data_IF_500490844665
#
_entry.id   IF_500490844665
#
_cell.length_a   1.000
_cell.length_b   1.000
_cell.length_c   1.000
_cell.angle_alpha   90.00
_cell.angle_beta   90.00
_cell.angle_gamma   90.00
#
_symmetry.space_group_name_H-M   'P 1'
#
loop_
_entity.id
_entity.type
_entity.pdbx_description
1 polymer ?
#
# COMPACT_ATOMS: atom_id res chain seq x y z
N UNK A 1 31.13 -12.91 24.39
CA UNK A 1 29.61 -13.09 24.76
C UNK A 1 28.48 -11.92 24.09
N UNK A 2 28.71 -12.21 22.57
CA UNK A 2 28.05 -11.13 21.79
C UNK A 2 26.57 -10.75 21.56
N UNK A 3 26.35 -9.42 22.21
CA UNK A 3 25.61 -8.87 22.41
C UNK A 3 24.66 -9.35 21.20
N UNK A 4 23.33 -9.86 20.65
CA UNK A 4 22.42 -10.55 19.77
C UNK A 4 21.86 -9.09 19.66
N UNK A 5 22.01 -8.95 18.35
CA UNK A 5 21.07 -7.52 18.07
C UNK A 5 19.90 -7.99 17.66
N UNK A 6 18.84 -7.67 19.09
CA UNK A 6 17.25 -7.44 18.95
C UNK A 6 17.03 -6.51 17.49
N UNK A 7 16.82 -7.66 16.45
CA UNK A 7 16.65 -6.92 15.09
C UNK A 7 14.91 -6.73 15.41
N UNK A 8 14.83 -5.26 15.83
CA UNK A 8 13.57 -4.56 15.61
C UNK A 8 11.98 -5.64 14.94
N UNK A 9 11.75 -6.37 15.54
CA UNK A 9 10.47 -7.16 14.76
C UNK A 9 9.52 -5.98 13.86
N UNK A 10 9.58 -6.22 12.96
CA UNK A 10 8.58 -5.63 11.81
C UNK A 10 6.99 -6.28 11.86
N UNK A 11 6.27 -5.48 12.24
CA UNK A 11 5.15 -5.87 13.01
C UNK A 11 4.10 -5.93 11.75
N UNK A 12 4.15 -4.53 11.34
CA UNK A 12 3.23 -3.48 10.76
C UNK A 12 3.63 -3.33 8.98
N UNK A 13 3.06 -3.31 8.10
CA UNK A 13 3.60 -2.71 6.69
C UNK A 13 2.14 -1.90 6.19
N UNK A 14 2.46 -1.00 5.86
CA UNK A 14 1.34 0.50 4.96
C UNK A 14 1.45 -0.36 3.36
N UNK A 15 0.58 -0.56 3.03
CA UNK A 15 1.36 -0.28 1.38
C UNK A 15 0.42 0.73 0.40
N UNK A 16 1.34 1.15 -0.12
CA UNK A 16 0.77 2.58 -1.09
C UNK A 16 1.29 2.42 -2.82
N UNK A 17 0.90 2.93 -3.32
CA UNK A 17 1.04 3.19 -4.49
C UNK A 17 0.82 4.46 -5.60
N UNK A 18 1.20 4.41 -5.96
CA UNK A 18 0.62 5.13 -7.42
C UNK A 18 -0.73 5.17 -7.68
N UNK A 19 -1.18 6.41 -8.29
CA UNK A 19 -2.65 6.30 -8.96
C UNK A 19 -2.57 5.44 -10.32
N UNK A 20 -3.69 4.86 -10.81
CA UNK A 20 -3.89 3.97 -11.79
C UNK A 20 -3.61 4.40 -12.65
N UNK A 21 -3.83 5.74 -13.01
CA UNK A 21 -3.72 6.35 -14.24
C UNK A 21 -2.33 7.05 -14.46
N UNK A 22 -1.54 6.60 -13.66
CA UNK A 22 -0.19 6.55 -14.02
C UNK A 22 0.42 5.42 -14.47
N UNK A 23 -0.27 4.12 -14.24
CA UNK A 23 0.18 2.69 -14.96
C UNK A 23 0.10 3.12 -16.42
N UNK A 24 0.64 2.36 -17.39
CA UNK A 24 0.80 2.31 -18.51
C UNK A 24 -0.59 1.46 -19.22
N UNK A 25 -1.20 1.02 -18.07
CA UNK A 25 -2.12 0.03 -18.32
C UNK A 25 -3.50 0.80 -17.67
N UNK A 26 -3.48 2.25 -17.35
CA UNK A 26 -4.60 2.17 -16.51
C UNK A 26 -5.06 1.70 -15.38
N UNK A 27 -6.34 1.86 -15.70
CA UNK A 27 -7.22 0.67 -14.64
C UNK A 27 -7.75 -1.25 -15.50
N UNK A 28 -6.92 -1.17 -16.26
CA UNK A 28 -7.53 -2.27 -17.27
C UNK A 28 -6.09 -3.82 -15.94
N UNK A 29 -6.61 -4.46 -15.36
CA UNK A 29 -6.46 -5.23 -14.61
C UNK A 29 -6.02 -6.28 -14.84
N UNK A 30 -6.74 -6.22 -16.55
CA UNK A 30 -6.23 -7.78 -17.07
C UNK A 30 -5.23 -8.03 -18.23
N UNK A 31 -4.61 -6.95 -18.34
CA UNK A 31 -3.20 -6.41 -19.08
C UNK A 31 -2.31 -7.32 -18.42
N UNK A 32 -1.26 -7.92 -19.39
CA UNK A 32 -0.29 -8.74 -18.73
C UNK A 32 0.91 -7.49 -17.78
N UNK A 33 0.71 -6.61 -18.23
CA UNK A 33 1.72 -5.58 -17.22
C UNK A 33 1.34 -5.55 -16.01
N UNK A 34 -0.01 -5.39 -15.10
CA UNK A 34 -0.86 -5.60 -14.51
C UNK A 34 -0.82 -6.74 -13.96
N UNK A 35 -1.16 -7.77 -14.48
CA UNK A 35 -0.76 -9.04 -13.75
C UNK A 35 0.75 -9.44 -13.21
N UNK A 36 1.16 -8.89 -13.84
CA UNK A 36 2.92 -9.36 -13.30
C UNK A 36 3.40 -8.55 -12.10
N UNK A 37 2.57 -7.08 -12.21
CA UNK A 37 2.96 -6.30 -10.95
C UNK A 37 2.17 -6.92 -9.88
N UNK A 38 0.91 -7.47 -9.83
CA UNK A 38 0.28 -8.11 -8.91
C UNK A 38 0.66 -9.32 -8.07
N UNK A 39 1.82 -10.26 -9.41
CA UNK A 39 2.51 -11.15 -8.84
C UNK A 39 3.58 -10.78 -8.11
N UNK A 40 4.42 -9.55 -9.05
CA UNK A 40 5.73 -9.34 -7.67
C UNK A 40 5.26 -8.54 -6.39
N UNK A 41 4.11 -8.18 -6.10
CA UNK A 41 3.71 -7.51 -5.16
C UNK A 41 3.05 -8.63 -4.08
N UNK A 42 2.38 -9.46 -4.40
CA UNK A 42 2.12 -10.63 -3.98
C UNK A 42 3.46 -11.31 -3.13
N UNK A 43 4.52 -11.39 -4.05
CA UNK A 43 5.90 -11.76 -3.39
C UNK A 43 6.50 -11.12 -2.58
N UNK A 44 6.47 -9.66 -2.36
CA UNK A 44 6.54 -8.55 -1.93
C UNK A 44 6.12 -8.71 -0.28
N UNK A 45 4.61 -8.78 -0.58
CA UNK A 45 4.00 -9.69 1.00
C UNK A 45 4.42 -10.64 1.52
N UNK A 46 4.29 -11.80 0.65
CA UNK A 46 4.93 -12.93 1.06
C UNK A 46 6.27 -12.36 2.22
N UNK A 47 7.22 -11.92 1.28
CA UNK A 47 8.70 -11.75 1.83
C UNK A 47 8.46 -10.98 3.34
N UNK A 48 8.04 -9.89 3.29
CA UNK A 48 7.50 -9.33 4.45
C UNK A 48 6.81 -10.16 5.51
N UNK A 49 5.87 -10.72 4.95
CA UNK A 49 5.50 -12.04 6.14
C UNK A 49 6.25 -12.56 6.55
N UNK A 50 7.07 -13.57 6.03
CA UNK A 50 8.36 -14.21 6.13
C UNK A 50 9.49 -13.74 7.58
N UNK A 51 9.61 -12.07 7.33
CA UNK A 51 10.03 -11.15 8.17
C UNK A 51 9.46 -11.02 9.65
N UNK A 52 8.38 -11.58 9.61
CA UNK A 52 7.26 -11.44 10.85
C UNK A 52 6.18 -9.93 10.94
N UNK A 53 5.93 -9.45 9.57
CA UNK A 53 4.81 -8.73 9.56
C UNK A 53 3.61 -9.43 9.67
N UNK A 54 2.35 -9.20 10.29
CA UNK A 54 1.45 -9.70 10.70
C UNK A 54 0.25 -8.84 9.98
N UNK A 55 0.31 -7.28 10.38
CA UNK A 55 -0.73 -6.69 10.00
C UNK A 55 -0.17 -5.78 9.08
N UNK A 56 -0.87 -5.28 7.59
CA UNK A 56 -1.01 -5.06 6.34
C UNK A 56 -2.12 -4.15 6.58
N UNK A 57 -1.67 -2.74 6.06
CA UNK A 57 -2.36 -1.69 6.34
C UNK A 57 -2.66 -0.75 4.56
N UNK A 58 -3.92 -0.71 4.33
CA UNK A 58 -4.04 0.03 3.66
C UNK A 58 -5.40 1.22 3.31
N UNK A 59 -5.19 2.53 2.56
CA UNK A 59 -6.25 3.37 2.75
C UNK A 59 -7.16 2.98 1.43
N UNK A 60 -6.93 1.97 0.90
CA UNK A 60 -8.12 0.91 -0.36
C UNK A 60 -8.18 2.21 -0.99
N UNK A 61 -7.13 3.03 -1.82
CA UNK A 61 -7.78 3.25 -2.82
C UNK A 61 -7.87 2.18 -4.12
N UNK A 62 -8.37 2.90 -5.26
CA UNK A 62 -8.46 1.97 -5.99
C UNK A 62 -7.28 1.44 -7.61
N UNK A 63 -6.48 1.46 -6.97
CA UNK A 63 -5.14 1.18 -7.36
C UNK A 63 -4.41 0.14 -6.53
N UNK A 64 -3.30 0.10 -6.13
CA UNK A 64 -2.62 -0.52 -5.52
C UNK A 64 -2.96 -1.08 -4.20
N UNK A 65 -3.85 0.18 -3.64
CA UNK A 65 -4.47 -0.36 -2.03
C UNK A 65 -5.29 -1.52 -2.11
N UNK A 66 -6.16 -1.73 -3.12
CA UNK A 66 -7.43 -2.37 -3.44
C UNK A 66 -6.56 -3.73 -4.15
N UNK A 67 -5.17 -3.66 -5.02
CA UNK A 67 -4.72 -4.61 -5.75
C UNK A 67 -3.77 -5.36 -4.15
N UNK A 68 -3.36 -5.13 -3.37
CA UNK A 68 -2.76 -5.11 -1.95
C UNK A 68 -3.77 -6.32 -0.81
N UNK A 69 -5.01 -5.30 -1.16
CA UNK A 69 -6.20 -5.82 -0.09
C UNK A 69 -6.66 -7.70 -0.50
N UNK A 70 -6.98 -7.61 -1.62
CA UNK A 70 -7.61 -8.68 -2.94
C UNK A 70 -6.32 -9.48 -2.44
N UNK A 71 -4.74 -9.30 -2.72
CA UNK A 71 -3.74 -10.18 -2.00
C UNK A 71 -3.59 -10.95 -1.06
N UNK A 72 -4.21 -9.68 -0.31
CA UNK A 72 -3.75 -10.63 1.52
C UNK A 72 -4.84 -11.08 1.55
N UNK A 73 -6.23 -10.58 1.34
CA UNK A 73 -7.53 -11.87 1.73
C UNK A 73 -7.11 -13.03 0.82
N UNK A 74 -7.04 -13.37 -0.30
CA UNK A 74 -6.59 -14.38 -0.62
C UNK A 74 -5.68 -15.16 0.04
N UNK A 75 -4.62 -14.83 0.55
CA UNK A 75 -3.31 -15.15 1.52
C UNK A 75 -3.95 -15.72 2.96
N UNK A 76 -4.92 -15.16 3.36
CA UNK A 76 -5.42 -15.27 4.59
C UNK A 76 -6.27 -16.19 4.53
N UNK A 77 -6.47 -16.96 3.57
CA UNK A 77 -7.35 -18.27 3.26
C UNK A 77 -6.39 -19.22 3.71
N UNK A 78 -4.85 -19.55 3.73
CA UNK A 78 -4.11 -20.14 4.28
C UNK A 78 -3.01 -19.65 5.08
N UNK A 79 -3.34 -18.41 5.64
CA UNK A 79 -2.48 -17.94 6.52
C UNK A 79 -3.09 -17.06 7.92
N UNK A 80 -3.72 -18.13 8.85
CA UNK A 80 -4.74 -16.85 9.34
C UNK A 80 -4.35 -16.03 10.43
N UNK A 81 -3.02 -15.28 10.81
CA UNK A 81 -2.48 -14.79 11.39
C UNK A 81 -2.61 -13.18 10.60
N UNK A 82 -2.74 -13.45 9.41
CA UNK A 82 -2.56 -12.51 8.50
C UNK A 82 -3.44 -11.55 8.89
N UNK A 83 -3.24 -10.56 9.13
CA UNK A 83 -4.17 -9.25 9.09
C UNK A 83 -4.33 -8.16 7.96
N UNK A 84 -5.23 -8.49 7.49
CA UNK A 84 -5.97 -6.57 6.65
C UNK A 84 -7.09 -5.82 7.12
N UNK A 85 -6.19 -4.77 7.64
CA UNK A 85 -6.71 -3.46 7.99
C UNK A 85 -6.73 -2.22 6.89
N UNK A 86 -8.38 -1.95 7.05
CA UNK A 86 -8.68 -1.14 6.33
C UNK A 86 -8.61 0.29 6.84
N UNK A 87 -8.09 1.27 6.27
CA UNK A 87 -8.38 2.84 6.57
C UNK A 87 -8.88 3.32 5.65
N UNK A 88 -10.11 3.60 5.83
CA UNK A 88 -10.84 4.37 3.96
C UNK A 88 -11.44 5.92 4.51
N UNK A 89 -10.43 6.58 3.80
CA UNK A 89 -10.57 8.18 3.43
C UNK A 89 -11.82 8.61 4.37
N UNK A 90 -12.95 8.33 3.97
CA UNK A 90 -14.26 8.58 4.25
C UNK A 90 -15.23 7.72 3.89
N UNK A 91 -16.88 7.19 4.05
CA UNK A 91 -17.22 6.16 3.87
C UNK A 91 -18.17 6.67 2.30
N UNK A 92 -17.91 7.87 1.53
CA UNK A 92 -18.37 7.77 0.52
C UNK A 92 -16.85 7.44 -0.95
N UNK A 93 -16.13 6.81 -0.37
CA UNK A 93 -14.71 6.96 -1.32
C UNK A 93 -15.19 6.54 -2.51
N UNK A 94 -15.81 5.59 -2.46
CA UNK A 94 -16.09 4.58 -3.73
C UNK A 94 -17.65 4.92 -4.34
N UNK A 95 -17.54 5.99 -4.09
CA UNK A 95 -19.67 6.32 -4.40
C UNK A 95 -19.32 6.06 -6.17
N UNK A 96 -18.00 7.50 -6.30
CA UNK A 96 -18.09 7.76 -8.30
C UNK A 96 -17.58 6.79 -8.95
N UNK A 97 -16.91 5.67 -8.18
CA UNK A 97 -16.40 4.42 -9.05
C UNK A 97 -16.60 3.75 -9.60
N UNK A 98 -16.15 3.46 -10.95
CA UNK A 98 -16.72 2.43 -11.89
C UNK A 98 -17.72 1.56 -11.10
N UNK A 99 -18.69 0.75 -11.57
CA UNK A 99 -19.24 -0.52 -11.03
C UNK A 99 -18.17 -1.94 -10.69
N UNK A 100 -17.83 -2.02 -11.51
CA UNK A 100 -16.63 -3.23 -11.37
C UNK A 100 -15.80 -2.87 -10.00
N UNK A 101 -14.89 -1.61 -10.18
CA UNK A 101 -14.25 -1.11 -8.71
C UNK A 101 -14.89 -1.18 -7.92
N UNK A 102 -16.14 -0.77 -7.27
CA UNK A 102 -17.11 -0.66 -6.68
C UNK A 102 -17.33 -1.99 -6.03
N UNK A 103 -17.71 -2.89 -6.77
CA UNK A 103 -17.83 -4.18 -6.54
C UNK A 103 -16.52 -4.96 -5.97
N UNK A 104 -15.13 -4.74 -6.47
CA UNK A 104 -14.28 -5.00 -5.66
C UNK A 104 -13.62 -4.56 -4.69
N UNK A 105 -14.10 -3.54 -4.51
CA UNK A 105 -13.89 -3.01 -2.77
C UNK A 105 -15.08 -3.29 -2.15
N UNK A 106 -15.91 -2.97 -2.41
CA UNK A 106 -16.72 -3.96 -1.40
C UNK A 106 -16.39 -5.61 -0.73
N UNK A 107 -16.13 -6.18 -1.60
CA UNK A 107 -15.86 -7.39 -1.64
C UNK A 107 -14.71 -7.66 -0.99
N UNK A 108 -13.62 -6.76 -1.16
CA UNK A 108 -12.14 -6.40 -0.60
C UNK A 108 -12.83 -5.96 1.13
N UNK A 109 -13.67 -5.30 1.35
CA UNK A 109 -13.72 -4.75 2.96
C UNK A 109 -14.79 -5.94 3.37
N UNK A 110 -15.58 -6.71 2.58
CA UNK A 110 -16.08 -7.72 3.39
C UNK A 110 -15.40 -8.65 3.95
N UNK A 111 -14.45 -8.74 3.44
CA UNK A 111 -13.56 -10.00 3.85
C UNK A 111 -12.17 -9.48 4.35
N UNK A 112 -11.65 -8.26 4.89
CA UNK A 112 -10.96 -7.50 5.55
C UNK A 112 -11.30 -8.10 7.20
N UNK A 113 -9.91 -8.05 8.26
CA UNK A 113 -10.23 -8.17 9.57
C UNK A 113 -10.71 -6.76 10.16
N UNK A 114 -10.52 -5.69 9.43
CA UNK A 114 -10.70 -4.34 10.22
C UNK A 114 -10.84 -3.26 9.56
N UNK A 115 -12.11 -2.38 9.37
CA UNK A 115 -12.37 -0.96 8.73
C UNK A 115 -12.21 -0.25 9.62
N UNK A 116 -11.72 1.11 9.23
CA UNK A 116 -11.69 2.31 10.19
C UNK A 116 -11.70 3.59 9.08
N UNK A 117 -12.45 4.43 9.26
CA UNK A 117 -13.12 5.38 8.82
C UNK A 117 -11.81 6.67 9.03
N UNK A 118 -11.30 7.28 8.29
CA UNK A 118 -10.25 8.57 9.05
C UNK A 118 -10.52 10.04 9.00
N UNK A 119 -11.88 10.40 7.97
CA UNK A 119 -11.84 11.87 7.73
C UNK A 119 -13.87 11.90 7.62
N UNK A 120 -14.25 12.47 8.21
CA UNK A 120 -15.75 12.53 7.53
C UNK A 120 -15.95 13.14 6.16
N UNK A 121 -17.28 12.28 5.32
CA UNK A 121 -17.57 12.76 4.36
C UNK A 121 -17.31 14.13 3.86
N UNK A 122 -16.51 14.76 2.39
CA UNK A 122 -16.10 15.94 1.94
C UNK A 122 -14.81 16.68 2.89
N UNK A 123 -13.94 15.65 3.47
CA UNK A 123 -12.84 16.84 4.28
C UNK A 123 -11.62 16.52 3.36
N UNK A 124 -11.29 18.25 2.87
CA UNK A 124 -10.45 18.29 1.89
C UNK A 124 -8.95 16.98 1.94
N UNK A 125 -8.42 16.69 0.99
CA UNK A 125 -7.61 15.90 0.87
C UNK A 125 -7.62 14.48 1.70
N UNK A 126 -8.90 13.65 1.81
CA UNK A 126 -9.00 12.88 3.10
C UNK A 126 -8.20 11.27 2.38
N UNK A 127 -7.93 11.21 1.46
CA UNK A 127 -6.69 9.88 0.81
C UNK A 127 -5.35 10.28 1.38
N UNK A 128 -4.78 11.79 1.68
CA UNK A 128 -3.55 12.00 1.55
C UNK A 128 -3.84 11.67 3.68
N UNK A 129 -4.30 12.36 4.03
CA UNK A 129 -5.02 11.45 5.91
C UNK A 129 -4.76 10.38 6.10
N UNK A 130 -5.94 8.73 5.00
CA UNK A 130 -5.66 8.18 5.10
C UNK A 130 -4.13 7.50 4.81
N UNK A 131 -3.76 7.82 3.89
CA UNK A 131 -2.43 7.00 3.69
C UNK A 131 -1.37 7.62 4.56
N UNK A 132 -1.22 9.26 5.22
CA UNK A 132 -0.58 9.64 6.81
C UNK A 132 -1.04 8.53 7.78
N UNK A 133 -2.35 8.44 7.88
CA UNK A 133 -2.27 7.13 9.41
C UNK A 133 -1.70 5.89 9.17
N UNK A 134 -2.28 5.48 7.64
CA UNK A 134 -1.75 4.19 7.76
C UNK A 134 0.11 4.12 7.72
N UNK A 135 1.01 5.44 7.29
CA UNK A 135 2.03 4.96 7.19
C UNK A 135 3.12 5.52 8.91
N UNK A 136 2.17 6.20 9.67
CA UNK A 136 2.04 6.42 11.17
C UNK A 136 1.98 4.97 11.91
N UNK A 137 1.31 4.45 11.76
CA UNK A 137 1.14 2.92 12.38
C UNK A 137 1.77 1.97 11.59
N UNK A 138 2.66 2.22 11.08
CA UNK A 138 3.00 1.49 10.50
C UNK A 138 4.65 1.00 10.63
N UNK A 139 5.34 0.09 10.98
CA UNK A 139 7.00 0.08 11.08
C UNK A 139 7.70 -0.06 9.87
N UNK A 140 7.05 -0.61 8.33
CA UNK A 140 7.53 -0.86 6.96
C UNK A 140 6.52 0.34 6.08
N UNK A 141 7.08 0.70 5.19
CA UNK A 141 6.06 1.14 3.97
C UNK A 141 6.18 0.05 2.97
N UNK A 142 5.39 -0.68 1.92
CA UNK A 142 5.41 -1.18 0.59
C UNK A 142 4.98 -0.21 -0.21
N UNK A 143 5.85 0.64 -1.28
CA UNK A 143 5.36 1.04 -2.05
C UNK A 143 5.26 1.14 -3.44
N UNK A 144 4.47 1.23 -4.00
CA UNK A 144 4.65 0.99 -5.72
C UNK A 144 4.55 2.13 -6.29
N UNK A 145 5.85 2.20 -7.29
CA UNK A 145 6.09 3.94 -7.36
C UNK A 145 7.18 3.65 -8.49
N UNK A 146 6.95 4.15 -9.71
CA UNK A 146 8.11 4.40 -10.73
C UNK A 146 8.99 6.15 -10.44
N UNK A 147 10.21 5.16 -10.55
CA UNK A 147 11.10 6.26 -10.11
C UNK A 147 11.13 7.43 -11.18
N UNK A 148 11.26 6.74 -12.68
CA UNK A 148 11.84 7.81 -13.47
C UNK A 148 10.43 8.66 -14.10
N UNK A 149 9.26 8.58 -13.16
CA UNK A 149 8.01 8.90 -13.47
C UNK A 149 8.21 10.62 -12.63
N UNK A 150 7.99 11.50 -13.22
CA UNK A 150 8.40 13.44 -12.77
C UNK A 150 7.05 13.07 -11.53
N UNK A 151 7.38 13.61 -10.51
CA UNK A 151 6.83 13.85 -9.33
C UNK A 151 5.32 14.70 -9.75
N UNK A 152 4.24 13.79 -9.38
CA UNK A 152 2.49 14.87 -9.43
C UNK A 152 2.14 15.73 -8.49
N UNK A 153 1.62 16.52 -8.78
CA UNK A 153 0.85 17.01 -6.85
C UNK A 153 -0.56 16.53 -7.08
N UNK A 154 0.11 15.24 -5.79
CA UNK A 154 -0.72 13.69 -5.81
C UNK A 154 -0.65 13.80 -4.26
N UNK A 155 -1.70 12.99 -4.05
CA UNK A 155 -2.14 12.61 -2.51
C UNK A 155 -0.96 11.41 -2.02
N UNK A 156 -0.76 10.65 -3.20
CA UNK A 156 0.33 9.55 -2.98
C UNK A 156 1.90 9.87 -3.56
N UNK A 157 1.88 11.06 -4.38
CA UNK A 157 3.71 11.74 -4.36
C UNK A 157 3.56 12.03 -2.74
N UNK A 158 2.83 13.08 -2.33
CA UNK A 158 3.00 13.78 -0.90
C UNK A 158 3.02 12.96 0.27
N UNK A 159 2.23 11.76 0.10
CA UNK A 159 2.44 10.29 1.11
C UNK A 159 3.34 9.81 0.65
N UNK A 160 4.09 9.44 -0.42
CA UNK A 160 5.13 8.87 -0.23
C UNK A 160 6.60 10.01 0.38
N UNK A 161 6.70 11.19 0.29
CA UNK A 161 7.56 12.19 0.39
C UNK A 161 7.64 12.34 2.74
N UNK A 162 6.11 12.00 3.01
CA UNK A 162 5.74 11.92 4.37
C UNK A 162 6.52 10.98 4.67
N UNK A 163 6.36 9.91 4.15
CA UNK A 163 7.13 8.60 4.82
C UNK A 163 7.90 8.56 4.56
N UNK A 164 9.06 9.20 3.89
CA UNK A 164 10.59 9.31 3.85
C UNK A 164 11.16 10.72 4.65
N UNK A 165 10.73 11.54 4.38
CA UNK A 165 11.10 13.10 5.27
C UNK A 165 10.36 13.49 6.46
N UNK A 166 9.18 13.09 6.48
CA UNK A 166 8.22 13.25 8.21
C UNK A 166 8.52 12.04 9.21
N UNK A 167 8.01 10.97 8.57
CA UNK A 167 7.60 10.11 9.73
C UNK A 167 8.87 9.19 9.28
N UNK A 168 10.05 9.33 8.74
CA UNK A 168 11.44 8.85 8.53
C UNK A 168 10.91 7.05 8.82
N UNK A 169 10.32 6.62 7.72
CA UNK A 169 9.82 5.27 7.63
C UNK A 169 11.21 4.87 6.54
N UNK A 170 10.77 3.30 7.10
CA UNK A 170 12.20 2.46 5.63
C UNK A 170 11.28 2.00 5.21
N UNK A 171 11.22 2.77 3.86
CA UNK A 171 10.26 2.14 2.71
C UNK A 171 10.86 1.77 1.30
N UNK A 172 10.02 0.63 1.08
CA UNK A 172 10.41 -0.50 -0.01
C UNK A 172 9.55 -0.05 -1.44
N UNK A 173 10.17 0.34 -1.98
CA UNK A 173 9.73 0.84 -3.41
C UNK A 173 9.92 -0.92 -4.25
N UNK A 174 8.51 -1.13 -4.89
CA UNK A 174 8.24 -1.85 -5.77
C UNK A 174 8.45 -0.82 -7.15
N UNK A 175 9.39 -1.21 -8.01
CA UNK A 175 9.70 -0.22 -9.21
C UNK A 175 8.13 -1.48 -10.39
N UNK A 176 6.82 -0.36 -10.54
CA UNK A 176 5.61 -1.11 -11.30
C UNK A 176 6.27 -1.73 -12.77
N UNK A 177 7.49 -1.01 -13.79
CA UNK A 177 8.17 -1.27 -14.60
C UNK A 177 8.78 -2.57 -14.68
N UNK A 178 10.00 -2.30 -13.77
CA UNK A 178 10.90 -3.27 -14.13
C UNK A 178 11.22 -4.25 -13.56
N UNK A 179 9.54 -4.35 -12.24
CA UNK A 179 9.29 -5.19 -11.19
C UNK A 179 10.57 -5.63 -10.55
N UNK A 180 11.21 -4.40 -10.32
CA UNK A 180 12.26 -4.57 -9.28
C UNK A 180 12.25 -4.12 -7.94
N UNK A 181 13.18 -4.30 -6.79
CA UNK A 181 12.44 -3.58 -5.13
C UNK A 181 14.01 -2.81 -5.14
N UNK A 182 13.95 -1.54 -4.34
CA UNK A 182 14.96 -0.95 -3.86
C UNK A 182 14.18 -0.47 -2.82
N UNK A 183 15.32 -0.08 -1.53
CA UNK A 183 14.98 0.15 0.04
C UNK A 183 15.46 1.99 -0.14
N UNK A 184 14.61 2.90 0.59
CA UNK A 184 14.79 3.97 0.79
C UNK A 184 14.92 3.90 2.48
N UNK A 185 16.13 4.00 2.84
CA UNK A 185 16.13 4.69 3.97
C UNK A 185 16.40 6.01 4.47
N UNK A 186 16.38 6.14 6.08
CA UNK A 186 17.08 8.08 6.04
C UNK A 186 18.22 8.75 5.21
N UNK A 187 19.29 7.79 4.99
CA UNK A 187 19.98 8.48 4.08
C UNK A 187 19.97 8.21 2.80
N UNK A 188 18.77 7.74 1.76
CA UNK A 188 18.67 7.98 0.54
C UNK A 188 18.40 9.39 0.30
N UNK A 189 18.97 10.09 -0.40
CA UNK A 189 18.60 11.40 -0.88
C UNK A 189 19.43 10.76 -2.20
N UNK A 190 18.05 10.93 -3.27
CA UNK A 190 18.34 10.64 -4.94
C UNK A 190 18.70 11.89 -5.08
N UNK A 191 20.03 11.52 -5.76
CA UNK A 191 21.00 12.58 -6.58
C UNK A 191 19.93 12.84 -7.63
#
# INVERSE_FOLDING_TARGET
MTALEEGCRIYRCAVMGQHPMRFPWGFDAEDDRCQKLKMELAQQIMVLRQRGVTQFLTACDCGVGLYAGEIINGLRTTDRDLMLICYIPHEEQATKWAPYLRERYFTMLEKCTHISVVCPAGTPDAQLHAYKKIIDLADVVLAVYDRDMQPADSAEDSALAYAVDIAHKSVLVLDPIKLTTFQIDEHFRPQ
#
